data_IF_000191926292
#
_entry.id   IF_000191926292
#
_cell.length_a   1.000
_cell.length_b   1.000
_cell.length_c   1.000
_cell.angle_alpha   90.00
_cell.angle_beta   90.00
_cell.angle_gamma   90.00
#
_symmetry.space_group_name_H-M   'P 1'
#
loop_
_entity.id
_entity.type
_entity.pdbx_description
1 polymer ?
#
# COMPACT_ATOMS: atom_id res chain seq x y z
N UNK A 1 7.86 -15.65 8.26
CA UNK A 1 7.46 -14.30 9.04
C UNK A 1 8.21 -12.70 8.35
N UNK A 2 6.89 -12.12 8.16
CA UNK A 2 7.50 -10.77 7.99
C UNK A 2 7.07 -9.93 8.64
N UNK A 3 8.14 -8.64 9.04
CA UNK A 3 7.73 -7.22 10.20
C UNK A 3 8.03 -6.49 9.36
N UNK A 4 7.57 -5.67 9.69
CA UNK A 4 7.12 -4.28 9.46
C UNK A 4 7.97 -3.18 10.17
N UNK A 5 9.00 -2.89 9.64
CA UNK A 5 10.54 -2.29 10.29
C UNK A 5 10.20 -0.85 11.00
N UNK A 6 9.04 -0.12 10.49
CA UNK A 6 8.46 1.09 10.88
C UNK A 6 7.94 0.96 12.17
N UNK A 7 6.89 0.36 12.17
CA UNK A 7 5.56 -0.10 13.32
C UNK A 7 6.15 -1.38 13.79
N UNK A 8 6.64 -1.80 14.06
CA UNK A 8 7.40 -3.23 14.37
C UNK A 8 6.13 -4.37 14.31
N UNK A 9 5.11 -4.27 13.67
CA UNK A 9 4.34 -5.32 13.56
C UNK A 9 4.44 -6.41 12.62
N UNK A 10 4.40 -7.64 12.82
CA UNK A 10 4.79 -8.70 12.52
C UNK A 10 3.31 -9.63 12.03
N UNK A 11 3.90 -9.94 11.03
CA UNK A 11 2.67 -11.01 9.78
C UNK A 11 3.69 -12.13 9.63
N UNK A 12 2.33 -13.23 9.92
CA UNK A 12 2.97 -14.75 9.66
C UNK A 12 3.17 -15.10 7.78
N UNK A 13 2.09 -14.67 7.00
CA UNK A 13 2.61 -14.91 5.62
C UNK A 13 2.52 -13.10 5.19
N UNK A 14 2.42 -13.27 3.64
CA UNK A 14 2.13 -11.90 2.72
C UNK A 14 0.13 -12.01 2.64
N UNK A 15 -0.11 -13.06 3.44
CA UNK A 15 -2.06 -12.86 2.82
C UNK A 15 -2.27 -12.24 4.23
N UNK A 16 -1.13 -12.49 5.50
CA UNK A 16 -1.81 -11.01 6.28
C UNK A 16 -1.87 -9.98 6.37
N UNK A 17 -0.99 -9.61 5.03
CA UNK A 17 -0.82 -8.16 5.08
C UNK A 17 -1.96 -8.05 4.35
N UNK A 18 -2.35 -6.07 4.38
CA UNK A 18 -3.82 -5.71 4.24
C UNK A 18 -3.57 -5.04 2.49
N UNK A 19 -4.45 -5.40 1.69
CA UNK A 19 -4.49 -4.51 0.49
C UNK A 19 -4.10 -2.75 0.54
N UNK A 20 -3.68 -2.28 0.01
CA UNK A 20 -3.55 -0.85 0.09
C UNK A 20 -3.45 -0.17 -1.13
N UNK A 21 -4.53 1.01 -1.19
CA UNK A 21 -4.72 1.76 -2.20
C UNK A 21 -3.92 3.02 -2.42
N UNK A 22 -3.37 3.17 -3.51
CA UNK A 22 -2.38 4.14 -3.63
C UNK A 22 -2.98 5.34 -4.79
N UNK A 23 -3.70 6.24 -4.60
CA UNK A 23 -4.75 7.43 -5.45
C UNK A 23 -3.35 8.07 -5.99
N UNK A 24 -3.36 8.10 -7.08
CA UNK A 24 -2.43 9.51 -7.75
C UNK A 24 -3.37 10.05 -8.82
N UNK A 25 -2.79 11.61 -8.43
CA UNK A 25 -3.19 12.43 -9.23
C UNK A 25 -2.17 13.18 -10.28
N UNK A 26 -2.57 13.35 -11.41
CA UNK A 26 -1.69 14.07 -12.58
C UNK A 26 -1.78 15.66 -11.61
N UNK A 27 -0.29 16.20 -11.61
CA UNK A 27 -0.35 17.78 -10.97
C UNK A 27 0.64 17.90 -12.24
N UNK A 28 0.80 18.98 -12.93
CA UNK A 28 1.52 19.73 -13.43
C UNK A 28 2.37 19.03 -14.74
N UNK A 29 1.48 17.40 -14.98
CA UNK A 29 1.62 16.79 -16.31
C UNK A 29 2.50 16.09 -14.99
N UNK A 30 2.76 15.86 -13.93
CA UNK A 30 3.50 14.81 -13.10
C UNK A 30 2.65 14.01 -12.42
N UNK A 31 2.50 12.53 -12.53
CA UNK A 31 2.01 11.94 -11.44
C UNK A 31 2.19 11.70 -10.31
N UNK A 32 1.47 12.28 -9.64
CA UNK A 32 2.00 12.30 -7.27
C UNK A 32 0.92 11.41 -6.72
N UNK A 33 1.48 10.71 -6.02
CA UNK A 33 0.58 10.44 -5.14
C UNK A 33 0.18 11.04 -4.27
N UNK A 34 -1.20 11.01 -4.07
CA UNK A 34 -2.14 12.18 -2.92
C UNK A 34 -2.40 11.58 -1.53
N UNK A 35 -3.05 10.26 -2.07
CA UNK A 35 -4.04 9.27 -0.46
C UNK A 35 -3.26 8.18 -1.03
N UNK A 36 -3.28 7.11 0.44
CA UNK A 36 -3.11 5.89 0.33
C UNK A 36 -4.19 5.44 1.30
N UNK A 37 -5.04 4.38 1.72
CA UNK A 37 -5.86 4.23 2.55
C UNK A 37 -6.25 2.23 1.79
N UNK A 38 -6.54 1.64 2.93
CA UNK A 38 -6.58 0.10 3.08
C UNK A 38 -7.67 -0.29 2.60
N UNK A 39 -8.24 -0.98 1.68
CA UNK A 39 -8.82 -0.84 0.61
C UNK A 39 -9.22 -2.52 0.72
N UNK A 40 -10.97 -3.38 0.55
CA UNK A 40 -10.82 -4.35 0.33
C UNK A 40 -11.24 -5.39 -1.08
N UNK A 41 -10.13 -4.89 -1.94
CA UNK A 41 -10.11 -4.63 -3.31
C UNK A 41 -11.18 -3.87 -4.22
N UNK A 42 -12.41 -3.07 -3.63
CA UNK A 42 -13.05 -2.10 -4.21
C UNK A 42 -12.34 -1.05 -4.97
N UNK A 43 -11.78 -1.03 -6.40
CA UNK A 43 -10.82 0.10 -6.83
C UNK A 43 -11.80 0.97 -7.02
N UNK A 44 -12.08 2.16 -7.15
CA UNK A 44 -12.65 3.48 -8.10
C UNK A 44 -12.20 3.32 -9.48
N UNK A 45 -12.74 3.48 -10.42
CA UNK A 45 -12.47 3.76 -11.97
C UNK A 45 -11.69 4.57 -12.27
N UNK A 46 -10.64 4.62 -13.13
CA UNK A 46 -9.46 5.56 -13.35
C UNK A 46 -9.64 6.33 -14.43
N UNK A 47 -9.65 7.70 -13.81
CA UNK A 47 -10.61 8.47 -14.66
C UNK A 47 -8.82 9.69 -15.21
N UNK A 48 -9.16 9.84 -16.41
CA UNK A 48 -7.82 11.08 -17.50
C UNK A 48 -6.99 11.34 -16.31
N UNK A 49 -7.08 12.09 -15.03
CA UNK A 49 -6.98 12.76 -14.08
C UNK A 49 -6.61 12.10 -12.63
N UNK A 50 -6.73 10.68 -12.62
CA UNK A 50 -7.12 10.05 -11.58
C UNK A 50 -6.08 8.70 -12.03
N UNK A 51 -5.59 8.14 -10.91
CA UNK A 51 -4.92 6.36 -11.20
C UNK A 51 -5.33 5.98 -9.95
N UNK A 52 -5.14 4.70 -9.62
CA UNK A 52 -5.13 3.86 -8.34
C UNK A 52 -4.23 2.92 -8.70
N UNK A 53 -3.39 2.41 -7.68
CA UNK A 53 -2.82 0.97 -7.74
C UNK A 53 -3.03 0.56 -6.12
N UNK A 54 -2.71 -0.82 -6.57
CA UNK A 54 -3.34 -1.62 -5.41
C UNK A 54 -2.17 -2.40 -4.78
N UNK A 55 -1.38 -2.47 -3.63
CA UNK A 55 -0.30 -3.38 -2.83
C UNK A 55 -0.72 -3.86 -1.94
N UNK A 56 0.08 -5.39 -1.73
CA UNK A 56 0.02 -5.35 -0.16
C UNK A 56 1.11 -5.20 0.48
N UNK A 57 0.43 -4.63 1.37
CA UNK A 57 1.82 -3.80 2.85
C UNK A 57 1.19 -3.61 4.21
N UNK A 58 1.88 -3.01 4.99
CA UNK A 58 1.80 -2.77 6.10
C UNK A 58 0.19 -1.70 6.49
N UNK A 59 -0.69 -2.31 7.04
CA UNK A 59 -1.95 -1.66 7.58
C UNK A 59 -1.81 0.03 8.24
N UNK A 60 -1.05 -0.25 9.39
CA UNK A 60 -0.32 0.72 10.00
C UNK A 60 0.27 2.01 9.27
N UNK A 61 1.20 1.22 8.77
CA UNK A 61 2.10 2.31 7.82
C UNK A 61 1.51 3.03 6.31
N UNK A 62 0.35 2.49 5.79
CA UNK A 62 0.43 2.60 4.54
C UNK A 62 0.81 2.10 3.34
N UNK A 63 2.13 1.57 3.38
CA UNK A 63 3.13 1.24 2.42
C UNK A 63 3.95 -0.12 2.58
N UNK A 64 4.94 -0.85 2.15
CA UNK A 64 5.12 -1.89 1.78
C UNK A 64 7.15 -1.50 2.14
N UNK A 65 7.11 -0.67 2.05
CA UNK A 65 9.17 -0.32 2.11
C UNK A 65 10.08 -0.67 3.35
N UNK A 66 8.59 -0.98 4.48
CA UNK A 66 9.66 -1.10 5.51
C UNK A 66 9.30 -2.71 5.95
N UNK A 67 8.58 -3.65 5.31
CA UNK A 67 8.65 -5.15 5.52
C UNK A 67 9.46 -5.86 4.84
N UNK A 68 9.58 -6.54 6.15
CA UNK A 68 11.09 -7.28 6.34
C UNK A 68 10.67 -8.76 6.15
N UNK A 69 11.18 -9.86 5.21
CA UNK A 69 11.33 -11.91 5.80
C UNK A 69 12.34 -11.67 6.86
N UNK A 70 12.00 -12.08 7.99
CA UNK A 70 12.46 -12.17 8.90
C UNK A 70 12.66 -14.11 9.12
N UNK A 71 14.12 -14.26 9.16
CA UNK A 71 13.79 -15.72 9.34
C UNK A 71 13.90 -16.56 10.78
N UNK A 72 13.49 -17.16 11.45
CA UNK A 72 13.51 -17.94 12.13
C UNK A 72 14.92 -18.79 12.88
#
# INVERSE_FOLDING_TARGET
MIKCCNCEKEFETENDLDLICEKQELINDFWQATERFVTDGNIPEDTDTEKYEVFKGCPDCLCDEYLMDVKD
#
